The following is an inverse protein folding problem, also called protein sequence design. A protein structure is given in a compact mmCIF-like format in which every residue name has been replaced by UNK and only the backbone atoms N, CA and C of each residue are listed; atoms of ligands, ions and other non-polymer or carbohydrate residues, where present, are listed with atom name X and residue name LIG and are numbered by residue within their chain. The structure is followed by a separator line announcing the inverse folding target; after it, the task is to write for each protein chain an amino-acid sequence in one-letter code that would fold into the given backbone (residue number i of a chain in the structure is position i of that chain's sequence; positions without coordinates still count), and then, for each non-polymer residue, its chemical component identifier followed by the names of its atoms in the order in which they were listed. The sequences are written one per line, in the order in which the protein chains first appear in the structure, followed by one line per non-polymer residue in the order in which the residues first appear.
data_IF_133017115135
#
_entry.id   IF_133017115135
#
_cell.length_a   1.000
_cell.length_b   1.000
_cell.length_c   1.000
_cell.angle_alpha   90.00
_cell.angle_beta   90.00
_cell.angle_gamma   90.00
#
_symmetry.space_group_name_H-M   'P 1'
#
loop_
_entity.id
_entity.type
_entity.pdbx_description
1 polymer ?
#
# COMPACT_ATOMS: atom_id res chain seq x y z
N UNK A 1 -18.34 20.27 1.97
CA UNK A 1 -17.19 20.25 1.08
C UNK A 1 -16.46 18.82 1.19
N UNK A 2 -16.32 18.07 -0.17
CA UNK A 2 -15.36 16.63 -0.09
C UNK A 2 -14.13 17.33 -0.36
N UNK A 3 -13.43 16.93 0.91
CA UNK A 3 -12.19 16.42 1.58
C UNK A 3 -11.78 15.50 0.29
N UNK A 4 -11.15 15.84 -1.16
CA UNK A 4 -10.34 15.25 -1.24
C UNK A 4 -9.13 14.66 -1.08
N UNK A 5 -8.73 13.53 -0.02
CA UNK A 5 -7.58 13.60 0.65
C UNK A 5 -6.58 12.45 -0.73
N UNK A 6 -5.98 12.56 -0.30
CA UNK A 6 -5.13 11.59 -1.59
C UNK A 6 -5.20 9.79 -0.66
N UNK A 7 -5.64 9.30 -1.36
CA UNK A 7 -5.60 7.19 -0.75
C UNK A 7 -6.50 7.51 0.24
N UNK A 8 -7.30 8.12 0.30
CA UNK A 8 -8.47 8.39 1.72
C UNK A 8 -9.11 7.69 1.01
N UNK A 9 -10.21 6.89 1.78
CA UNK A 9 -11.32 6.69 1.11
C UNK A 9 -12.28 6.25 2.14
N UNK A 10 -13.38 6.46 2.15
CA UNK A 10 -14.29 5.49 2.78
C UNK A 10 -15.40 4.17 2.24
N UNK A 11 -15.60 3.73 3.13
CA UNK A 11 -15.92 1.64 2.62
C UNK A 11 -17.00 2.29 3.99
N UNK A 12 -18.34 1.74 4.07
CA UNK A 12 -19.19 1.39 5.37
C UNK A 12 -18.80 2.34 6.66
N UNK A 13 -18.97 4.16 6.42
CA UNK A 13 -18.54 4.61 7.37
C UNK A 13 -17.43 4.37 7.79
N UNK A 14 -16.29 3.79 7.60
CA UNK A 14 -15.28 4.21 8.12
C UNK A 14 -13.99 3.93 6.71
N UNK A 15 -12.89 4.79 7.67
CA UNK A 15 -11.52 5.40 6.78
C UNK A 15 -11.01 4.67 6.48
N UNK A 16 -10.05 4.01 5.32
CA UNK A 16 -9.20 3.34 4.96
C UNK A 16 -8.70 3.94 3.62
N UNK A 17 -7.33 3.91 3.99
CA UNK A 17 -5.84 4.19 3.16
C UNK A 17 -5.78 2.86 2.19
N UNK A 18 -6.01 3.39 1.08
CA UNK A 18 -6.48 2.74 -0.08
C UNK A 18 -5.25 3.46 -1.19
N UNK A 19 -4.04 2.62 -2.19
CA UNK A 19 -3.29 3.24 -3.14
C UNK A 19 -2.95 1.80 -4.07
N UNK A 20 -3.12 2.20 -5.22
CA UNK A 20 -2.77 1.02 -6.44
C UNK A 20 -1.29 1.06 -6.63
N UNK A 21 -0.24 -0.37 -7.14
CA UNK A 21 0.47 -0.37 -7.17
C UNK A 21 0.42 -0.56 -8.93
N UNK A 22 1.53 0.07 -9.00
CA UNK A 22 1.69 0.29 -10.64
C UNK A 22 2.30 -0.92 -11.13
N UNK A 23 2.22 -1.30 -12.51
CA UNK A 23 1.46 -2.41 -13.03
C UNK A 23 3.15 -3.36 -13.15
N UNK A 24 4.39 -2.42 -13.06
CA UNK A 24 5.60 -3.38 -13.75
C UNK A 24 5.80 -3.82 -12.15
N UNK A 25 5.48 -3.35 -11.27
CA UNK A 25 5.22 -3.66 -9.91
C UNK A 25 5.09 -4.62 -8.95
N UNK A 26 3.52 -4.98 -9.44
CA UNK A 26 3.08 -5.75 -8.92
C UNK A 26 3.32 -7.19 -8.42
N UNK A 27 4.43 -7.81 -9.44
CA UNK A 27 4.96 -9.02 -8.95
C UNK A 27 6.12 -8.56 -7.52
N UNK A 28 6.72 -7.67 -7.25
CA UNK A 28 6.65 -6.96 -6.03
C UNK A 28 6.03 -7.26 -4.76
N UNK A 29 4.89 -6.31 -4.82
CA UNK A 29 4.18 -6.39 -3.71
C UNK A 29 3.28 -7.49 -3.97
N UNK A 30 2.80 -8.51 -5.08
CA UNK A 30 1.79 -9.33 -5.25
C UNK A 30 0.60 -9.02 -4.63
N UNK A 31 0.15 -7.87 -4.97
CA UNK A 31 -0.88 -7.24 -5.26
C UNK A 31 -1.46 -5.82 -5.95
N UNK A 32 -2.69 -5.62 -6.77
CA UNK A 32 -2.70 -4.88 -7.50
C UNK A 32 -3.01 -3.42 -6.48
N UNK A 33 -3.45 -3.49 -5.09
CA UNK A 33 -3.65 -1.92 -4.49
C UNK A 33 -3.15 -2.93 -3.07
N UNK A 34 -3.35 -1.90 -2.27
CA UNK A 34 -2.87 -1.89 -0.78
C UNK A 34 -3.97 -1.10 -0.44
N UNK A 35 -4.73 -2.02 0.61
CA UNK A 35 -5.91 -1.58 1.43
C UNK A 35 -5.92 -1.63 3.22
N UNK A 36 -5.80 -0.69 3.59
CA UNK A 36 -6.01 -0.75 5.45
C UNK A 36 -7.05 -0.06 5.69
N UNK A 37 -7.53 -0.50 7.03
CA UNK A 37 -8.36 0.41 7.65
C UNK A 37 -7.52 1.20 8.65
N UNK A 38 -8.07 2.36 8.46
CA UNK A 38 -7.17 3.41 9.99
C UNK A 38 -7.87 3.31 10.84
N UNK A 39 -9.07 2.69 11.10
CA UNK A 39 -9.92 2.04 12.71
C UNK A 39 -11.04 3.57 12.94
N UNK A 40 -10.69 4.50 12.04
CA UNK A 40 -11.48 5.59 11.86
C UNK A 40 -12.83 5.69 11.51
N UNK A 41 -13.83 6.19 11.76
CA UNK A 41 -15.10 6.10 11.89
C UNK A 41 -15.02 7.47 10.39
N UNK A 42 -16.09 7.56 9.71
CA UNK A 42 -15.95 8.72 8.76
C UNK A 42 -16.21 10.33 9.04
N UNK A 43 -16.21 11.46 8.45
CA UNK A 43 -15.82 12.92 9.39
C UNK A 43 -15.07 12.98 10.62
N UNK A 44 -13.94 11.53 10.40
CA UNK A 44 -12.64 11.73 11.33
C UNK A 44 -11.44 12.41 10.21
N UNK A 45 -11.38 12.76 9.19
CA UNK A 45 -10.62 12.74 8.58
C UNK A 45 -9.07 13.53 8.33
N UNK A 46 -9.79 14.46 9.23
CA UNK A 46 -8.50 15.32 9.50
C UNK A 46 -7.37 14.42 10.63
N UNK A 47 -8.31 13.62 11.49
CA UNK A 47 -6.98 12.60 12.35
C UNK A 47 -7.01 11.21 11.86
N UNK A 48 -7.14 11.40 10.37
CA UNK A 48 -6.79 10.03 9.55
C UNK A 48 -5.59 10.74 8.70
N UNK A 49 -5.81 12.24 8.19
CA UNK A 49 -4.13 12.59 7.62
C UNK A 49 -2.81 12.01 8.09
N UNK A 50 -2.70 12.22 9.06
CA UNK A 50 -1.00 11.72 9.65
C UNK A 50 -0.94 10.38 9.64
N UNK A 51 -2.04 9.59 9.64
CA UNK A 51 -2.09 8.09 9.25
C UNK A 51 -2.08 7.82 7.81
N UNK A 52 -2.46 8.69 7.20
CA UNK A 52 -2.19 8.34 5.27
C UNK A 52 -0.66 8.59 5.57
N UNK A 53 -0.58 10.04 5.96
CA UNK A 53 0.92 10.53 5.30
C UNK A 53 1.78 9.43 5.71
N UNK A 54 1.60 9.01 6.88
CA UNK A 54 2.92 8.11 7.48
C UNK A 54 2.66 6.45 6.57
N UNK A 55 1.80 6.34 6.00
CA UNK A 55 1.63 4.83 5.51
C UNK A 55 2.03 5.65 4.14
N UNK A 56 2.04 6.39 3.67
CA UNK A 56 1.84 7.00 2.43
C UNK A 56 4.11 7.34 1.94
N UNK A 57 4.48 7.66 3.13
CA UNK A 57 5.97 7.52 3.16
C UNK A 57 6.55 6.56 3.00
N UNK A 58 5.98 5.50 3.51
CA UNK A 58 6.48 3.76 3.74
C UNK A 58 6.08 3.05 2.45
N UNK A 59 4.82 3.24 1.74
CA UNK A 59 4.13 2.74 0.44
C UNK A 59 5.73 3.11 -0.39
N UNK A 60 6.09 4.30 -0.28
CA UNK A 60 6.67 5.23 -1.11
C UNK A 60 8.25 4.74 -1.02
N UNK A 61 8.97 4.48 0.32
CA UNK A 61 10.00 3.72 -0.02
C UNK A 61 10.08 2.53 -0.39
N UNK A 62 8.64 1.58 0.08
CA UNK A 62 9.01 -0.01 -0.58
C UNK A 62 8.94 0.07 -2.64
N UNK A 63 8.39 1.32 -2.70
CA UNK A 63 7.58 1.64 -4.14
C UNK A 63 9.39 1.88 -4.67
N UNK A 64 9.94 2.72 -4.33
CA UNK A 64 11.45 3.25 -4.70
C UNK A 64 12.29 1.90 -4.86
N UNK A 65 11.88 1.08 -3.53
CA UNK A 65 13.24 0.21 -3.23
C UNK A 65 12.70 -1.23 -4.62
N UNK A 66 11.36 -1.30 -5.17
CA UNK A 66 11.19 -2.32 -6.19
C UNK A 66 11.27 -1.86 -7.72
N UNK A 67 11.14 -0.35 -7.80
CA UNK A 67 11.91 0.02 -8.68
C UNK A 67 13.04 0.31 -8.92
N UNK A 68 13.86 -0.42 -7.71
CA UNK A 68 15.60 -0.46 -8.26
C UNK A 68 15.66 -1.39 -8.31
N UNK A 69 14.97 -2.40 -7.83
CA UNK A 69 14.80 -3.90 -7.71
C UNK A 69 14.42 -4.61 -9.82
N UNK A 70 13.58 -3.42 -9.76
CA UNK A 70 12.77 -3.75 -11.04
C UNK A 70 13.83 -3.34 -12.73
N UNK A 71 14.69 -2.23 -12.17
CA UNK A 71 15.77 -1.51 -13.08
C UNK A 71 16.77 -2.46 -13.04
N UNK A 72 17.08 -3.45 -12.54
CA UNK A 72 18.28 -4.32 -12.21
C UNK A 72 19.53 -4.45 -11.61
N UNK A 73 18.84 -3.15 -10.94
CA UNK A 73 20.18 -2.35 -9.73
C UNK A 73 20.24 -3.21 -8.72
N UNK A 74 19.54 -4.07 -8.32
CA UNK A 74 19.09 -4.99 -7.04
C UNK A 74 18.55 -6.30 -7.33
N UNK A 75 18.88 -7.30 -6.68
CA UNK A 75 18.55 -8.60 -7.02
C UNK A 75 16.48 -8.36 -6.44
N UNK A 76 16.19 -9.00 -7.49
CA UNK A 76 14.43 -8.77 -7.16
C UNK A 76 13.33 -9.89 -5.91
N UNK A 77 14.82 -11.14 -6.00
CA UNK A 77 13.96 -11.73 -4.82
C UNK A 77 14.25 -11.72 -3.76
N UNK A 78 15.06 -10.72 -3.11
CA UNK A 78 15.16 -10.60 -1.69
C UNK A 78 14.19 -9.37 -1.38
N UNK A 79 13.65 -8.62 -2.65
CA UNK A 79 13.11 -7.00 -2.66
C UNK A 79 11.85 -7.97 -2.10
N UNK A 80 11.08 -9.00 -2.85
CA UNK A 80 9.80 -9.16 -2.87
C UNK A 80 9.53 -9.87 -1.39
N UNK A 81 10.83 -10.47 -0.87
CA UNK A 81 10.64 -11.57 0.25
C UNK A 81 9.79 -10.12 1.50
N UNK A 82 11.07 -9.28 1.54
CA UNK A 82 11.30 -8.10 1.97
C UNK A 82 9.82 -7.64 2.30
N UNK A 83 9.53 -7.15 0.95
CA UNK A 83 7.94 -6.43 0.08
C UNK A 83 6.87 -7.25 1.32
N UNK A 84 6.65 -8.86 1.22
CA UNK A 84 5.83 -9.24 1.47
C UNK A 84 5.78 -9.36 3.16
N UNK A 85 7.16 -9.76 3.35
CA UNK A 85 6.90 -9.58 5.09
C UNK A 85 6.05 -8.11 5.72
N UNK A 86 6.46 -7.09 5.26
CA UNK A 86 5.80 -5.88 5.72
C UNK A 86 4.57 -5.80 4.84
N UNK A 87 4.01 -6.46 3.94
CA UNK A 87 2.87 -6.19 3.65
C UNK A 87 1.83 -7.19 4.87
N UNK A 88 2.03 -8.12 5.50
CA UNK A 88 1.79 -9.20 5.82
C UNK A 88 1.85 -8.75 7.55
N UNK A 89 3.00 -7.65 7.74
CA UNK A 89 2.92 -7.06 9.22
C UNK A 89 2.19 -5.94 9.47
N UNK A 90 1.78 -4.73 8.72
CA UNK A 90 1.13 -4.10 8.33
C UNK A 90 -0.56 -4.40 8.13
N UNK A 91 -0.65 -5.83 8.03
CA UNK A 91 -2.19 -6.58 7.81
C UNK A 91 -2.76 -5.48 6.67
N UNK A 92 -2.19 -5.78 5.66
CA UNK A 92 -2.81 -4.83 4.79
C UNK A 92 -3.96 -6.27 3.66
N UNK A 93 -5.03 -5.74 2.98
CA UNK A 93 -6.40 -6.94 2.80
C UNK A 93 -6.28 -6.33 1.16
N UNK A 94 -5.82 -7.45 0.31
CA UNK A 94 -5.79 -7.44 -0.62
C UNK A 94 -4.44 -8.45 -1.94
N UNK A 95 -4.48 -9.70 -1.14
CA UNK A 95 -3.85 -10.37 -1.91
C UNK A 95 -4.64 -11.46 -3.23
N UNK A 96 -3.69 -11.63 -4.00
CA UNK A 96 -4.25 -12.28 -5.24
C UNK A 96 -3.07 -13.38 -5.04
N UNK A 97 -3.16 -14.48 -5.32
CA UNK A 97 -2.57 -15.78 -5.17
C UNK A 97 -2.01 -15.98 -6.53
N UNK A 98 -2.60 -15.75 -7.73
CA UNK A 98 -2.43 -16.10 -8.91
C UNK A 98 -1.53 -15.43 -9.81
N UNK A 99 -0.87 -14.94 -9.18
CA UNK A 99 0.93 -14.41 -9.68
C UNK A 99 2.10 -15.20 -9.11
N UNK A 100 2.08 -16.07 -8.61
CA UNK A 100 3.54 -16.71 -8.29
C UNK A 100 3.50 -18.36 -9.02
N UNK A 101 2.96 -18.23 -9.84
CA UNK A 101 3.01 -19.57 -11.13
C UNK A 101 3.67 -19.48 -12.53
#
# INVERSE_FOLDING_TARGET
MRMNIPYLTSVNGRLHYRRRVKEHLRSYFGVREVKKSLGLPSGQEVRALPLVDALNEKFEAREKAAELAHRGVVDPHEIAAEAWEWALGEKFVGYDKSGLG
#
